data_IF_337841174126
#
_entry.id   IF_337841174126
#
_cell.length_a   1.000
_cell.length_b   1.000
_cell.length_c   1.000
_cell.angle_alpha   90.00
_cell.angle_beta   90.00
_cell.angle_gamma   90.00
#
_symmetry.space_group_name_H-M   'P 1'
#
loop_
_entity.id
_entity.type
_entity.pdbx_description
1 polymer ?
#
# COMPACT_ATOMS: atom_id res chain seq x y z
N UNK A 1 9.88 -13.69 13.47
CA UNK A 1 10.27 -12.54 12.85
C UNK A 1 9.39 -11.38 13.49
N UNK A 2 9.37 -11.45 14.80
CA UNK A 2 7.95 -10.72 15.47
C UNK A 2 7.88 -9.06 15.95
N UNK A 3 8.93 -8.82 15.53
CA UNK A 3 9.22 -7.38 16.36
C UNK A 3 9.30 -6.00 15.34
N UNK A 4 8.68 -6.42 14.19
CA UNK A 4 8.76 -5.32 12.89
C UNK A 4 7.46 -5.33 12.84
N UNK A 5 6.93 -4.31 12.10
CA UNK A 5 5.45 -3.72 11.67
C UNK A 5 5.37 -4.35 10.55
N UNK A 6 3.71 -4.52 9.47
CA UNK A 6 3.53 -5.07 9.00
C UNK A 6 2.70 -4.86 8.17
N UNK A 7 2.45 -4.82 6.80
CA UNK A 7 1.59 -4.51 5.77
C UNK A 7 1.02 -5.63 4.82
N UNK A 8 -0.36 -5.98 5.33
CA UNK A 8 -0.67 -7.24 4.21
C UNK A 8 -1.95 -6.78 3.77
N UNK A 9 -2.02 -8.11 2.70
CA UNK A 9 -3.54 -7.62 1.53
C UNK A 9 -4.16 -8.63 2.26
N UNK A 10 -5.27 -8.88 2.64
CA UNK A 10 -6.44 -9.37 2.55
C UNK A 10 -7.71 -9.65 1.23
N UNK A 11 -7.91 -10.44 0.66
CA UNK A 11 -9.21 -10.63 -0.45
C UNK A 11 -10.10 -11.47 0.06
N UNK A 12 -11.17 -11.25 -0.29
CA UNK A 12 -12.54 -11.67 -0.01
C UNK A 12 -12.73 -12.93 -1.08
N UNK A 13 -13.03 -14.10 -0.60
CA UNK A 13 -13.33 -15.07 -1.01
C UNK A 13 -12.03 -16.15 -0.74
N UNK A 14 -11.19 -15.97 -0.20
CA UNK A 14 -10.08 -17.08 0.33
C UNK A 14 -9.03 -16.94 -0.75
N UNK A 15 -7.66 -16.44 -0.86
CA UNK A 15 -7.02 -16.80 -2.01
C UNK A 15 -5.22 -17.35 -1.22
N UNK A 16 -4.56 -17.97 -2.72
CA UNK A 16 -3.57 -18.85 -2.04
C UNK A 16 -2.44 -18.07 -2.98
N UNK A 17 -1.16 -17.79 -2.05
CA UNK A 17 -0.37 -17.41 -2.47
C UNK A 17 0.42 -18.24 -4.09
N UNK A 18 0.45 -17.93 -5.15
CA UNK A 18 0.88 -18.78 -6.12
C UNK A 18 2.86 -18.60 -6.33
N UNK A 19 2.87 -17.27 -6.64
CA UNK A 19 4.44 -17.08 -6.91
C UNK A 19 4.89 -15.83 -6.19
N UNK A 20 6.39 -15.90 -5.68
CA UNK A 20 6.61 -14.19 -5.14
C UNK A 20 8.14 -14.45 -6.22
N UNK A 21 8.56 -13.34 -6.82
CA UNK A 21 9.55 -12.88 -7.16
C UNK A 21 10.10 -11.41 -7.18
N UNK A 22 11.37 -10.99 -7.03
CA UNK A 22 11.83 -9.55 -7.81
C UNK A 22 11.87 -9.65 -9.15
N UNK A 23 11.70 -8.92 -9.94
CA UNK A 23 11.66 -8.46 -11.68
C UNK A 23 13.33 -8.25 -11.75
N UNK A 24 13.86 -8.71 -12.56
CA UNK A 24 15.01 -9.03 -13.03
C UNK A 24 15.30 -8.15 -12.98
N UNK A 25 16.72 -7.70 -12.15
CA UNK A 25 17.85 -6.11 -12.85
C UNK A 25 17.00 -5.06 -11.99
N UNK A 26 15.83 -5.24 -11.19
CA UNK A 26 15.15 -4.23 -10.19
C UNK A 26 14.83 -4.65 -8.53
N UNK A 27 14.72 -3.73 -7.67
CA UNK A 27 13.98 -3.89 -6.76
C UNK A 27 12.75 -3.86 -6.33
N UNK A 28 11.86 -4.19 -7.46
CA UNK A 28 10.46 -4.46 -7.63
C UNK A 28 10.17 -5.83 -7.04
N UNK A 29 9.48 -5.99 -5.94
CA UNK A 29 8.64 -7.07 -5.60
C UNK A 29 7.60 -7.42 -5.92
N UNK A 30 7.16 -8.66 -6.79
CA UNK A 30 5.98 -9.28 -7.50
C UNK A 30 5.38 -10.38 -6.59
N UNK A 31 4.66 -10.16 -6.10
CA UNK A 31 3.49 -11.25 -5.33
C UNK A 31 2.57 -11.39 -6.45
N UNK A 32 2.29 -12.87 -6.40
CA UNK A 32 0.69 -13.37 -7.34
C UNK A 32 0.15 -14.43 -5.98
N UNK A 33 -1.59 -14.10 -5.75
CA UNK A 33 -2.08 -14.48 -5.24
C UNK A 33 -3.44 -15.50 -6.77
N UNK A 34 -3.72 -16.44 -6.22
CA UNK A 34 -5.13 -17.04 -7.13
C UNK A 34 -6.00 -17.54 -6.15
N UNK A 35 -7.29 -17.44 -6.75
CA UNK A 35 -8.49 -18.52 -5.80
C UNK A 35 -9.21 -18.91 -7.13
N UNK A 36 -10.52 -19.64 -7.21
CA UNK A 36 -11.64 -19.88 -7.99
C UNK A 36 -11.97 -18.88 -8.69
N UNK A 37 -11.81 -17.47 -7.76
CA UNK A 37 -12.66 -16.34 -8.18
C UNK A 37 -11.84 -15.41 -8.77
N UNK A 38 -10.48 -15.70 -9.31
CA UNK A 38 -9.76 -14.36 -10.06
C UNK A 38 -8.02 -14.81 -9.42
N UNK A 39 -7.58 -14.45 -9.89
CA UNK A 39 -6.21 -13.50 -9.61
C UNK A 39 -5.82 -12.10 -9.63
N UNK A 40 -5.05 -12.32 -8.18
CA UNK A 40 -4.11 -10.85 -7.79
C UNK A 40 -2.66 -10.89 -7.80
N UNK A 41 -2.27 -9.84 -8.43
CA UNK A 41 -1.03 -9.51 -8.51
C UNK A 41 -0.74 -8.17 -7.62
N UNK A 42 0.27 -8.40 -6.60
CA UNK A 42 0.47 -7.39 -5.65
C UNK A 42 2.00 -7.19 -6.02
N UNK A 43 2.13 -5.42 -6.76
CA UNK A 43 3.48 -4.87 -6.93
C UNK A 43 4.35 -4.21 -6.16
N UNK A 44 5.36 -4.15 -5.28
CA UNK A 44 5.96 -3.30 -4.71
C UNK A 44 7.11 -2.98 -4.65
N UNK A 45 7.25 -1.52 -4.91
CA UNK A 45 8.67 -0.93 -5.09
C UNK A 45 9.07 0.50 -4.19
N UNK A 46 10.41 0.74 -4.26
CA UNK A 46 10.19 2.06 -3.67
C UNK A 46 10.29 3.21 -4.51
N UNK A 47 10.10 4.74 -4.62
CA UNK A 47 10.59 5.41 -5.57
C UNK A 47 11.60 5.79 -5.64
N UNK A 48 12.72 5.83 -6.16
CA UNK A 48 14.19 6.53 -6.62
C UNK A 48 13.78 7.75 -7.25
N UNK A 49 13.63 8.66 -6.39
CA UNK A 49 13.99 9.92 -7.82
C UNK A 49 15.36 10.56 -7.81
N UNK A 50 15.40 10.81 -8.92
CA UNK A 50 16.74 11.34 -9.84
C UNK A 50 16.97 12.93 -9.09
N UNK A 51 18.03 12.97 -8.64
CA UNK A 51 18.98 13.61 -7.73
C UNK A 51 18.67 15.46 -7.74
N UNK A 52 17.68 15.88 -8.49
CA UNK A 52 17.84 17.36 -8.70
C UNK A 52 16.95 17.67 -8.20
N UNK A 53 15.63 16.99 -7.85
CA UNK A 53 14.17 17.53 -7.10
C UNK A 53 14.40 17.24 -5.56
N UNK A 54 14.59 18.92 -5.01
CA UNK A 54 14.81 19.09 -3.38
C UNK A 54 13.60 18.89 -2.81
N UNK A 55 12.59 18.22 -2.64
CA UNK A 55 11.64 17.97 -2.13
C UNK A 55 11.13 16.92 -1.04
N UNK A 56 11.02 17.16 0.47
CA UNK A 56 11.47 16.76 1.27
C UNK A 56 10.97 14.94 2.09
N UNK A 57 10.44 14.08 0.50
CA UNK A 57 9.87 13.08 1.19
C UNK A 57 10.65 11.67 0.24
N UNK A 58 12.10 11.65 0.89
CA UNK A 58 12.72 10.66 0.04
C UNK A 58 12.42 9.52 0.10
N UNK A 59 11.52 8.99 1.14
CA UNK A 59 11.01 7.65 1.43
C UNK A 59 9.63 7.60 1.07
N UNK A 60 9.31 7.05 -0.15
CA UNK A 60 7.62 6.36 -0.90
C UNK A 60 7.97 4.75 -1.11
N UNK A 61 7.71 4.29 -0.56
CA UNK A 61 6.69 3.00 -0.90
C UNK A 61 5.26 2.75 -1.56
N UNK A 62 5.51 2.29 -3.09
CA UNK A 62 4.41 2.11 -3.52
C UNK A 62 4.08 0.54 -3.49
N UNK A 63 3.05 0.44 -3.35
CA UNK A 63 1.95 -1.25 -3.38
C UNK A 63 1.15 -0.84 -4.41
N UNK A 64 1.14 -1.62 -5.81
CA UNK A 64 -0.02 -1.76 -6.50
C UNK A 64 -0.94 -2.77 -6.21
N UNK A 65 -2.12 -2.87 -6.44
CA UNK A 65 -3.11 -4.08 -6.38
C UNK A 65 -3.53 -4.19 -7.68
N UNK A 66 -3.42 -4.98 -8.81
CA UNK A 66 -3.80 -5.50 -10.02
C UNK A 66 -4.78 -6.47 -10.31
N UNK A 67 -6.11 -6.39 -10.15
CA UNK A 67 -6.97 -8.11 -10.37
C UNK A 67 -7.48 -8.08 -11.90
N UNK A 68 -6.35 -8.93 -12.97
CA UNK A 68 -6.67 -8.67 -14.18
C UNK A 68 -7.51 -9.41 -14.70
N UNK A 69 -7.81 -10.01 -14.07
CA UNK A 69 -9.42 -11.11 -14.77
C UNK A 69 -10.87 -11.05 -13.57
N UNK A 70 -10.89 -10.25 -12.60
CA UNK A 70 -11.83 -10.38 -11.81
C UNK A 70 -12.08 -9.02 -11.49
N UNK A 71 -13.21 -8.92 -10.57
CA UNK A 71 -13.23 -7.70 -10.20
C UNK A 71 -12.97 -7.97 -8.24
N UNK A 72 -12.37 -8.04 -7.38
CA UNK A 72 -11.89 -8.23 -6.31
C UNK A 72 -11.83 -7.26 -5.14
N UNK A 73 -12.59 -7.57 -3.96
CA UNK A 73 -12.99 -6.94 -3.13
C UNK A 73 -11.58 -6.82 -1.83
N UNK A 74 -10.79 -6.00 -1.65
CA UNK A 74 -9.68 -6.41 -0.89
C UNK A 74 -9.31 -5.81 0.37
N UNK A 75 -8.76 -5.81 1.60
CA UNK A 75 -8.74 -4.84 2.72
C UNK A 75 -6.72 -5.03 2.76
N UNK A 76 -6.56 -3.45 2.75
CA UNK A 76 -5.33 -3.44 3.13
C UNK A 76 -5.49 -3.16 4.79
N UNK A 77 -4.23 -4.25 5.50
CA UNK A 77 -3.81 -3.87 6.86
C UNK A 77 -2.49 -3.10 7.04
N UNK A 78 -2.46 -2.30 7.79
CA UNK A 78 -0.77 -2.15 8.60
C UNK A 78 -1.27 -1.92 9.99
N UNK A 79 0.14 -2.91 10.35
CA UNK A 79 0.45 -2.64 11.97
C UNK A 79 1.72 -1.37 11.91
N UNK A 80 1.58 -0.62 12.06
CA UNK A 80 2.59 0.27 11.87
C UNK A 80 3.14 0.19 13.27
N UNK A 81 4.97 0.43 13.68
CA UNK A 81 5.57 -0.15 14.32
C UNK A 81 6.72 1.12 14.38
N UNK A 82 6.47 2.10 14.94
CA UNK A 82 7.46 3.33 15.08
C UNK A 82 7.78 2.86 16.49
N UNK A 83 9.71 3.70 16.24
CA UNK A 83 10.32 3.46 17.81
C UNK A 83 10.51 1.80 18.29
N UNK A 84 10.32 0.43 16.88
CA UNK A 84 10.30 -0.73 17.44
C UNK A 84 9.27 -1.13 17.90
N UNK A 85 7.96 -0.08 18.41
CA UNK A 85 6.66 -1.07 18.88
C UNK A 85 6.80 -0.20 20.26
N UNK A 86 7.78 0.37 20.62
CA UNK A 86 7.50 1.28 21.98
C UNK A 86 6.23 1.82 21.75
N UNK A 87 6.03 2.63 21.08
CA UNK A 87 5.11 3.65 21.17
C UNK A 87 3.25 3.50 20.11
N UNK A 88 2.50 3.31 20.52
CA UNK A 88 1.75 3.23 19.51
C UNK A 88 1.27 4.42 18.98
N UNK A 89 1.37 4.37 17.37
CA UNK A 89 0.87 5.49 16.43
C UNK A 89 -0.48 6.77 17.19
N UNK A 90 -0.70 7.70 16.74
CA UNK A 90 -1.62 8.67 16.83
C UNK A 90 -2.31 8.53 15.22
N UNK A 91 -3.65 8.33 15.04
CA UNK A 91 -3.76 8.43 13.65
C UNK A 91 -4.70 9.39 13.81
N UNK A 92 -3.86 9.90 12.92
CA UNK A 92 -4.92 11.82 12.32
C UNK A 92 -5.13 11.75 10.61
N UNK A 93 -6.23 12.18 10.24
CA UNK A 93 -7.06 12.52 9.08
C UNK A 93 -6.09 13.94 8.32
N UNK A 94 -5.91 13.79 7.34
CA UNK A 94 -5.05 14.76 6.63
C UNK A 94 -5.73 15.20 5.09
N UNK A 95 -7.00 15.81 5.60
CA UNK A 95 -7.56 16.00 4.13
C UNK A 95 -8.21 14.96 3.75
N UNK A 96 -8.95 15.16 2.43
CA UNK A 96 -9.63 13.95 1.79
C UNK A 96 -9.13 12.85 0.81
N UNK A 97 -9.21 11.73 1.61
CA UNK A 97 -8.88 10.27 1.33
C UNK A 97 -7.14 9.82 2.21
N UNK A 98 -6.57 11.35 2.74
CA UNK A 98 -4.92 10.78 3.11
C UNK A 98 -5.26 10.54 4.40
N UNK A 99 -4.51 9.65 5.07
CA UNK A 99 -4.05 9.29 6.49
C UNK A 99 -2.78 9.27 6.91
N UNK A 100 -2.30 10.37 7.66
CA UNK A 100 -1.01 10.52 8.50
C UNK A 100 -1.00 9.94 10.19
N UNK A 101 -0.37 8.59 10.28
CA UNK A 101 0.25 7.98 11.18
C UNK A 101 1.41 8.76 11.89
N UNK A 102 1.49 9.29 13.05
CA UNK A 102 2.03 9.82 13.69
C UNK A 102 2.90 10.05 15.16
N UNK A 103 4.46 9.57 15.47
CA UNK A 103 4.74 10.28 17.13
C UNK A 103 5.57 11.29 16.38
N UNK A 104 5.59 12.23 17.97
CA UNK A 104 6.36 13.39 18.14
C UNK A 104 8.03 13.08 17.26
N UNK A 105 8.29 12.67 16.75
CA UNK A 105 9.50 12.96 15.52
C UNK A 105 9.13 12.02 14.34
N UNK A 106 8.07 11.27 13.82
CA UNK A 106 8.53 10.23 12.51
C UNK A 106 6.46 10.61 12.44
N UNK A 107 6.52 10.25 10.80
CA UNK A 107 5.10 10.47 9.78
C UNK A 107 5.26 9.42 8.70
N UNK A 108 4.25 8.65 9.07
CA UNK A 108 4.06 7.94 7.96
C UNK A 108 2.30 8.41 7.33
N UNK A 109 2.51 8.87 6.19
CA UNK A 109 1.10 9.10 5.45
C UNK A 109 0.75 7.85 4.22
N UNK A 110 -0.26 7.97 4.12
CA UNK A 110 -0.79 6.88 3.50
C UNK A 110 -2.05 7.25 2.76
N UNK A 111 -1.77 7.23 1.51
CA UNK A 111 -2.47 8.09 0.32
C UNK A 111 -3.26 6.21 -0.17
N UNK A 112 -4.36 6.15 -0.78
CA UNK A 112 -5.04 5.65 -1.37
C UNK A 112 -5.75 6.35 -2.30
N UNK A 113 -5.06 5.46 -4.23
CA UNK A 113 -5.46 5.57 -5.11
C UNK A 113 -6.83 5.01 -5.51
N UNK A 114 -7.78 5.46 -5.41
CA UNK A 114 -9.31 4.92 -5.30
C UNK A 114 -10.64 5.13 -4.09
N UNK A 115 -11.85 4.79 -4.57
CA UNK A 115 -12.85 4.46 -3.76
C UNK A 115 -12.18 3.56 -2.52
N UNK A 116 -12.05 4.27 -1.16
CA UNK A 116 -11.41 3.95 0.03
C UNK A 116 -12.52 3.63 1.03
N UNK A 117 -13.17 2.44 1.99
CA UNK A 117 -13.10 3.18 3.48
C UNK A 117 -12.11 2.30 4.71
N UNK A 118 -12.38 2.96 5.77
CA UNK A 118 -11.16 3.07 6.75
C UNK A 118 -11.90 2.77 7.93
N UNK A 119 -11.11 1.73 8.77
CA UNK A 119 -11.70 1.51 9.82
C UNK A 119 -9.86 1.31 10.72
N UNK A 120 -10.69 1.13 12.23
CA UNK A 120 -9.70 0.94 13.28
C UNK A 120 -8.98 0.03 13.23
N UNK A 121 -9.69 -1.03 12.65
CA UNK A 121 -9.07 -2.90 12.34
C UNK A 121 -7.95 -2.79 11.48
N UNK A 122 -7.99 -2.11 10.40
CA UNK A 122 -7.97 -2.45 9.17
C UNK A 122 -8.19 -1.51 8.12
N UNK A 123 -7.31 -1.03 6.98
CA UNK A 123 -8.24 -0.60 5.45
C UNK A 123 -8.57 -1.25 4.55
N UNK A 124 -10.44 -1.33 4.79
CA UNK A 124 -11.02 -2.09 3.71
C UNK A 124 -10.82 -1.00 2.58
N UNK A 125 -9.86 -1.89 1.47
CA UNK A 125 -9.73 -1.09 0.08
C UNK A 125 -11.30 -2.06 -0.80
N UNK A 126 -12.33 -1.48 -1.05
CA UNK A 126 -13.16 -2.12 -1.77
C UNK A 126 -12.92 -1.49 -3.12
N UNK A 127 -11.47 -2.01 -3.91
CA UNK A 127 -11.31 -1.72 -5.10
C UNK A 127 -12.55 -2.88 -5.82
N UNK A 128 -12.86 -2.19 -6.67
CA UNK A 128 -14.23 -2.67 -8.10
C UNK A 128 -13.10 -2.09 -9.28
N UNK A 129 -11.92 -3.62 -9.47
CA UNK A 129 -11.44 -3.26 -10.86
C UNK A 129 -12.54 -3.19 -12.10
N UNK A 130 -12.64 -2.04 -12.80
CA UNK A 130 -13.33 -1.86 -14.05
C UNK A 130 -13.28 -2.38 -15.23
N UNK A 131 -13.51 -3.03 -15.62
CA UNK A 131 -13.41 -3.50 -17.38
C UNK A 131 -12.94 -2.66 -17.89
N UNK A 132 -11.48 -2.45 -18.66
CA UNK A 132 -11.13 -1.12 -19.23
C UNK A 132 -11.86 -0.89 -20.24
N UNK A 133 -12.66 -0.43 -20.16
CA UNK A 133 -13.46 1.03 -21.16
C UNK A 133 -12.13 2.02 -21.45
N UNK A 134 -12.61 2.27 -23.05
CA UNK A 134 -11.24 2.64 -24.18
C UNK A 134 -10.77 4.42 -23.92
N UNK A 135 -10.53 4.23 -22.03
CA UNK A 135 -9.86 5.90 -22.20
C UNK A 135 -9.18 5.29 -20.87
N UNK A 136 -7.85 5.08 -20.81
CA UNK A 136 -6.85 4.86 -19.91
C UNK A 136 -7.12 4.37 -19.01
N UNK A 137 -6.31 3.26 -18.81
CA UNK A 137 -6.25 2.62 -17.10
C UNK A 137 -6.05 3.10 -16.09
N UNK A 138 -6.33 3.45 -15.04
CA UNK A 138 -5.45 4.30 -13.87
C UNK A 138 -5.46 3.39 -13.19
N UNK A 139 -4.23 2.21 -12.51
CA UNK A 139 -4.22 1.30 -11.50
C UNK A 139 -4.73 1.39 -10.23
N UNK A 140 -5.53 0.80 -9.01
CA UNK A 140 -5.05 1.68 -7.70
C UNK A 140 -4.13 1.38 -7.17
N UNK A 141 -3.68 2.45 -7.32
CA UNK A 141 -2.39 2.81 -6.34
C UNK A 141 -2.22 2.95 -4.68
N UNK A 142 -1.98 2.23 -3.57
CA UNK A 142 -1.85 2.83 -2.68
C UNK A 142 -0.27 3.51 -2.54
N UNK A 143 0.07 4.67 -2.62
CA UNK A 143 1.23 5.16 -1.89
C UNK A 143 1.51 5.47 -0.65
N UNK A 144 2.54 5.06 0.17
CA UNK A 144 3.17 4.94 1.54
C UNK A 144 4.13 6.11 1.36
N UNK A 145 4.61 7.29 2.32
CA UNK A 145 5.06 8.10 2.83
C UNK A 145 5.79 8.00 3.68
N UNK A 146 6.61 8.49 4.23
CA UNK A 146 7.41 8.52 5.27
C UNK A 146 8.29 10.25 5.29
N UNK A 147 7.91 10.66 6.60
CA UNK A 147 8.45 12.18 6.58
C UNK A 147 9.25 12.52 8.03
N UNK A 148 10.16 12.61 7.84
CA UNK A 148 11.07 13.44 8.93
C UNK A 148 10.82 14.88 9.11
N UNK A 149 10.79 15.10 10.69
CA UNK A 149 10.29 16.38 10.59
C UNK A 149 11.29 17.23 10.57
N UNK A 150 11.41 18.72 9.74
CA UNK A 150 12.24 19.21 9.51
C UNK A 150 12.42 20.07 11.07
N UNK A 151 13.33 20.57 10.96
CA UNK A 151 14.15 20.83 12.24
C UNK A 151 13.70 22.29 12.63
#
# INVERSE_FOLDING_TARGET
ADKGGALWVEVEGGFIPDSRRYLPGTNILQTNLSSPHGRLRITDFMVVRERQQTLEHDHVMVRLLEAPDADLKASVHLDARFEYGLIAPAVTVAGTGDRCLGLEHDSLHLHVDGPTAWDQGGIGVGATPRTPSRRTPRPSCCAMTATAPTP
#
